data_IF_103881564400
#
_entry.id   IF_103881564400
#
_cell.length_a   1.000
_cell.length_b   1.000
_cell.length_c   1.000
_cell.angle_alpha   90.00
_cell.angle_beta   90.00
_cell.angle_gamma   90.00
#
_symmetry.space_group_name_H-M   'P 1'
#
loop_
_entity.id
_entity.type
_entity.pdbx_description
1 polymer ?
#
# COMPACT_ATOMS: atom_id res chain seq x y z
N UNK A 1 -8.60 -5.21 -10.76
CA UNK A 1 -9.72 -5.87 -10.87
C UNK A 1 -11.45 -4.80 -11.18
N UNK A 2 -11.33 -3.79 -11.26
CA UNK A 2 -12.99 -3.25 -11.77
C UNK A 2 -13.64 -4.22 -12.87
N UNK A 3 -13.27 -4.49 -13.54
CA UNK A 3 -14.28 -5.51 -14.78
C UNK A 3 -14.14 -6.86 -14.28
N UNK A 4 -13.87 -7.56 -13.53
CA UNK A 4 -13.47 -8.78 -12.96
C UNK A 4 -12.11 -9.15 -12.87
N UNK A 5 -11.95 -10.68 -12.69
CA UNK A 5 -10.30 -11.60 -12.91
C UNK A 5 -9.64 -11.07 -14.34
N UNK A 6 -8.59 -10.67 -13.93
CA UNK A 6 -7.75 -10.98 -15.56
C UNK A 6 -6.40 -11.54 -14.83
N UNK A 7 -6.07 -12.73 -15.03
CA UNK A 7 -4.85 -13.85 -14.97
C UNK A 7 -2.94 -12.35 -15.38
N UNK A 8 -2.77 -12.20 -14.86
CA UNK A 8 -1.36 -11.24 -14.51
C UNK A 8 -0.41 -11.81 -15.25
N UNK A 9 -0.58 -13.16 -15.89
CA UNK A 9 0.44 -14.14 -16.67
C UNK A 9 0.41 -14.55 -17.71
N UNK A 10 -1.18 -14.37 -18.26
CA UNK A 10 -1.90 -15.48 -19.68
C UNK A 10 -2.86 -14.66 -19.89
N UNK A 11 -3.44 -13.68 -19.24
CA UNK A 11 -4.82 -12.84 -19.46
C UNK A 11 -6.46 -13.40 -19.44
N UNK A 12 -6.20 -14.74 -19.04
CA UNK A 12 -7.92 -15.22 -19.39
C UNK A 12 -8.18 -15.24 -18.05
N UNK A 13 -9.62 -15.03 -18.06
CA UNK A 13 -10.50 -14.24 -17.03
C UNK A 13 -11.23 -15.11 -16.08
N UNK A 14 -11.01 -17.05 -16.58
CA UNK A 14 -11.40 -17.58 -15.26
C UNK A 14 -10.60 -18.06 -13.94
N UNK A 15 -11.05 -17.68 -13.19
CA UNK A 15 -10.26 -18.24 -11.72
C UNK A 15 -11.59 -18.84 -10.74
N UNK A 16 -10.32 -19.97 -9.96
CA UNK A 16 -10.96 -20.42 -8.86
C UNK A 16 -10.80 -19.69 -7.92
N UNK A 17 -11.78 -19.30 -6.88
CA UNK A 17 -11.46 -18.29 -5.62
C UNK A 17 -11.20 -19.69 -4.12
N UNK A 18 -9.93 -19.65 -3.70
CA UNK A 18 -8.75 -19.87 -2.89
C UNK A 18 -8.89 -19.11 -1.54
N UNK A 19 -10.20 -19.58 -0.17
CA UNK A 19 -10.32 -18.97 1.10
C UNK A 19 -9.32 -19.57 2.13
N UNK A 20 -8.09 -20.33 1.39
CA UNK A 20 -7.65 -20.98 2.63
C UNK A 20 -6.59 -19.98 3.61
N UNK A 21 -6.64 -19.04 2.80
CA UNK A 21 -5.81 -17.44 3.97
C UNK A 21 -7.01 -16.13 3.53
N UNK A 22 -6.74 -15.27 4.75
CA UNK A 22 -7.07 -14.04 4.91
C UNK A 22 -7.43 -13.30 4.43
N UNK A 23 -6.22 -13.40 3.39
CA UNK A 23 -6.70 -12.34 1.88
C UNK A 23 -7.08 -13.51 1.13
N UNK A 24 -8.13 -13.34 -0.01
CA UNK A 24 -8.10 -14.78 -0.82
C UNK A 24 -7.56 -14.82 -1.92
N UNK A 25 -6.81 -16.27 -2.26
CA UNK A 25 -5.94 -16.20 -3.56
C UNK A 25 -7.19 -16.11 -4.50
N UNK A 26 -6.76 -15.68 -5.83
CA UNK A 26 -7.29 -16.22 -6.99
C UNK A 26 -6.82 -17.16 -8.22
N UNK A 27 -7.04 -18.22 -8.14
CA UNK A 27 -5.83 -19.29 -8.97
C UNK A 27 -6.53 -19.15 -10.50
N UNK A 28 -5.59 -18.83 -11.53
CA UNK A 28 -6.02 -19.12 -12.66
C UNK A 28 -6.59 -20.45 -13.10
N UNK A 29 -7.57 -20.57 -14.02
CA UNK A 29 -8.14 -21.52 -14.62
C UNK A 29 -7.40 -22.38 -15.56
N UNK A 30 -6.61 -21.57 -16.50
CA UNK A 30 -5.51 -21.56 -17.40
C UNK A 30 -4.23 -21.99 -16.93
N UNK A 31 -3.32 -21.05 -16.60
CA UNK A 31 -2.27 -21.39 -15.92
C UNK A 31 -1.93 -21.65 -14.92
N UNK A 32 -2.55 -22.31 -13.50
CA UNK A 32 -3.13 -22.31 -12.40
C UNK A 32 -1.74 -21.42 -11.66
N UNK A 33 -1.52 -20.48 -11.92
CA UNK A 33 -0.92 -19.30 -11.38
C UNK A 33 -1.62 -18.67 -9.93
N UNK A 34 -1.39 -18.39 -9.34
CA UNK A 34 -2.23 -17.87 -8.00
C UNK A 34 -1.57 -16.33 -7.86
N UNK A 35 -2.89 -15.49 -7.37
CA UNK A 35 -2.46 -14.33 -7.52
C UNK A 35 -3.74 -13.87 -6.27
N UNK A 36 -3.22 -12.29 -5.63
CA UNK A 36 -4.21 -11.73 -4.67
C UNK A 36 -4.69 -10.50 -5.61
N UNK A 37 -5.79 -9.90 -5.17
CA UNK A 37 -6.33 -8.64 -5.45
C UNK A 37 -5.52 -7.58 -4.98
N UNK A 38 -4.72 -8.03 -4.14
CA UNK A 38 -3.65 -6.88 -3.59
C UNK A 38 -2.34 -6.79 -4.34
N UNK A 39 -2.26 -7.71 -5.10
CA UNK A 39 -1.11 -7.76 -6.03
C UNK A 39 -0.63 -6.55 -6.55
N UNK A 40 0.21 -5.90 -7.05
CA UNK A 40 0.81 -4.49 -7.30
C UNK A 40 0.45 -3.45 -6.56
N UNK A 41 -0.77 -3.57 -5.49
CA UNK A 41 -0.85 -2.40 -4.76
C UNK A 41 0.38 -2.74 -3.17
N UNK A 42 0.04 -0.77 -2.83
CA UNK A 42 1.13 -1.13 -1.53
C UNK A 42 0.70 -2.22 -0.36
N UNK A 43 -0.36 -2.63 -0.25
CA UNK A 43 -0.67 -4.17 0.89
C UNK A 43 -0.74 -5.29 -0.10
N UNK A 44 0.42 -5.13 -0.71
CA UNK A 44 0.52 -6.35 -1.54
C UNK A 44 1.68 -7.49 0.06
N UNK A 45 0.98 -8.41 -0.34
CA UNK A 45 2.02 -9.29 0.82
C UNK A 45 1.29 -8.99 2.57
N UNK A 46 0.56 -8.22 2.38
CA UNK A 46 0.64 -7.79 3.83
C UNK A 46 -0.18 -9.25 4.27
N UNK A 47 0.26 -8.97 5.82
CA UNK A 47 -0.80 -10.22 6.58
C UNK A 47 -1.50 -9.10 7.70
N UNK A 48 -1.11 -8.19 7.97
CA UNK A 48 -2.50 -7.44 8.37
C UNK A 48 -3.55 -7.12 7.81
N UNK A 49 -4.72 -6.69 8.65
CA UNK A 49 -5.94 -6.45 8.37
C UNK A 49 -5.95 -4.66 7.43
N UNK A 50 -7.00 -4.77 6.58
CA UNK A 50 -6.54 -3.66 5.81
C UNK A 50 -6.93 -2.20 6.32
N UNK A 51 -8.00 -2.75 7.37
CA UNK A 51 -7.98 -1.13 8.39
C UNK A 51 -7.37 -0.96 9.13
N UNK A 52 -6.28 -1.72 9.12
CA UNK A 52 -5.09 -1.31 9.75
C UNK A 52 -4.16 -0.43 8.81
N UNK A 53 -4.07 -0.77 7.65
CA UNK A 53 -3.45 0.05 6.53
C UNK A 53 -4.71 1.26 6.37
N UNK A 54 -5.96 1.32 6.42
CA UNK A 54 -6.19 2.42 6.19
C UNK A 54 -6.37 3.36 7.45
N UNK A 55 -6.48 2.99 8.65
CA UNK A 55 -5.66 3.83 9.45
C UNK A 55 -4.35 4.77 9.92
N UNK A 56 -3.65 3.73 9.14
CA UNK A 56 -2.06 4.77 8.89
C UNK A 56 -2.14 5.21 7.82
N UNK A 57 -2.53 5.01 6.51
CA UNK A 57 -2.94 6.46 5.55
C UNK A 57 -3.61 7.73 5.98
N UNK A 58 -4.79 7.58 6.75
CA UNK A 58 -5.29 8.59 7.42
C UNK A 58 -4.94 9.29 8.44
N UNK A 59 -3.70 8.86 9.48
CA UNK A 59 -2.96 8.98 10.15
C UNK A 59 -1.70 9.90 10.00
N UNK A 60 -1.30 9.16 7.94
CA UNK A 60 -0.05 10.20 7.40
C UNK A 60 -0.43 11.12 6.93
N UNK A 61 -1.85 11.06 6.34
CA UNK A 61 -1.82 12.54 5.40
C UNK A 61 -2.72 13.33 6.78
N UNK A 62 -2.24 13.47 8.10
CA UNK A 62 -2.14 14.53 9.02
C UNK A 62 -0.90 15.80 8.91
N UNK A 63 -1.29 16.68 9.26
CA UNK A 63 -0.61 17.71 8.44
C UNK A 63 0.82 18.26 9.13
N UNK A 64 1.15 17.22 10.39
CA UNK A 64 2.34 16.82 10.79
C UNK A 64 2.87 15.49 10.72
N UNK A 65 1.99 14.72 10.05
CA UNK A 65 1.81 13.05 9.69
C UNK A 65 1.90 12.08 11.21
N UNK A 66 2.41 11.09 10.86
CA UNK A 66 2.90 10.13 11.66
C UNK A 66 4.58 9.63 12.27
N UNK A 67 4.76 9.72 12.93
CA UNK A 67 6.25 8.83 13.36
C UNK A 67 5.56 7.38 13.68
N UNK A 68 6.63 6.59 13.14
CA UNK A 68 6.56 5.24 12.74
C UNK A 68 6.57 4.79 14.53
N UNK A 69 7.09 5.08 15.72
CA UNK A 69 6.62 4.75 16.88
C UNK A 69 5.21 4.97 17.17
N UNK A 70 4.77 6.02 16.91
CA UNK A 70 3.64 6.65 17.41
C UNK A 70 2.59 5.82 16.66
N UNK A 71 2.63 5.31 15.53
CA UNK A 71 1.94 4.71 14.54
C UNK A 71 1.86 3.08 15.24
N UNK A 72 2.77 2.37 15.49
CA UNK A 72 2.92 1.39 16.22
C UNK A 72 2.22 1.25 17.41
N UNK A 73 2.13 2.12 18.37
CA UNK A 73 1.14 2.13 19.25
C UNK A 73 -0.23 2.57 19.18
N UNK A 74 -0.37 3.56 18.70
CA UNK A 74 -2.24 3.60 17.92
C UNK A 74 -2.29 2.97 17.13
N UNK A 75 -2.31 1.71 16.33
CA UNK A 75 -2.71 0.55 15.51
C UNK A 75 -2.44 -0.44 16.10
N UNK A 76 -1.64 -0.40 16.84
CA UNK A 76 -1.52 -2.01 17.77
C UNK A 76 -0.43 -3.21 16.90
N UNK A 77 0.20 -2.74 16.68
CA UNK A 77 1.69 -3.43 15.66
C UNK A 77 3.09 -3.25 16.07
N UNK A 78 4.12 -3.95 15.57
CA UNK A 78 5.09 -3.69 15.76
C UNK A 78 5.73 -2.34 15.46
N UNK A 79 6.89 -2.25 15.99
CA UNK A 79 7.40 -0.85 15.02
C UNK A 79 8.12 -1.46 14.00
N UNK A 80 8.73 -2.05 13.98
CA UNK A 80 9.29 -2.60 12.62
C UNK A 80 7.89 -2.59 11.72
N UNK A 81 6.89 -3.30 11.85
CA UNK A 81 5.50 -3.38 10.67
C UNK A 81 5.32 -1.75 10.66
N UNK A 82 5.31 -1.15 11.39
CA UNK A 82 4.54 0.28 11.16
C UNK A 82 5.58 1.28 10.17
N UNK A 83 6.80 0.82 10.75
CA UNK A 83 8.46 1.42 9.81
C UNK A 83 7.79 1.20 8.43
N UNK A 84 7.73 -0.34 7.98
CA UNK A 84 7.39 -0.65 6.87
C UNK A 84 6.28 -0.10 6.02
N UNK A 85 5.24 0.11 6.70
CA UNK A 85 3.85 0.75 5.95
C UNK A 85 4.13 2.01 6.37
N UNK A 86 4.63 2.98 6.87
CA UNK A 86 4.98 3.97 6.50
C UNK A 86 6.19 4.16 4.97
N UNK A 87 6.94 3.54 5.26
CA UNK A 87 7.97 3.20 3.80
C UNK A 87 7.06 2.56 2.80
N UNK A 88 6.08 2.18 2.48
CA UNK A 88 5.47 1.64 1.49
C UNK A 88 4.82 2.71 1.50
N UNK A 89 3.77 3.45 2.06
CA UNK A 89 3.24 4.78 1.56
C UNK A 89 3.40 5.71 0.84
N UNK A 90 5.29 6.16 1.63
CA UNK A 90 6.12 7.07 1.45
C UNK A 90 6.42 6.48 -0.15
N UNK A 91 6.83 5.93 -0.57
CA UNK A 91 7.15 5.43 -1.79
C UNK A 91 6.29 5.74 -2.77
N UNK A 92 5.06 5.06 -2.32
CA UNK A 92 3.91 5.17 -2.95
C UNK A 92 3.63 6.22 -3.81
N UNK A 93 3.53 7.07 -2.83
CA UNK A 93 3.31 9.04 -2.83
C UNK A 93 4.50 9.74 -3.79
N UNK A 94 5.84 9.02 -3.33
CA UNK A 94 6.76 9.71 -4.55
C UNK A 94 7.05 9.22 -5.41
N UNK A 95 6.41 8.01 -5.76
CA UNK A 95 6.47 7.57 -7.11
C UNK A 95 4.85 7.88 -7.88
N UNK A 96 4.20 8.18 -7.32
CA UNK A 96 2.71 9.50 -7.92
C UNK A 96 3.06 10.50 -8.10
N UNK A 97 3.93 11.10 -7.43
CA UNK A 97 4.62 12.51 -7.72
C UNK A 97 5.47 12.66 -8.48
N UNK A 98 6.37 11.53 -9.15
CA UNK A 98 7.33 11.29 -10.15
C UNK A 98 6.42 11.29 -11.36
N UNK A 99 5.32 11.00 -11.63
CA UNK A 99 4.44 10.94 -12.63
C UNK A 99 4.47 12.69 -13.86
N UNK A 100 4.64 13.40 -12.67
CA UNK A 100 4.52 14.95 -12.96
C UNK A 100 5.65 15.70 -13.05
N UNK A 101 6.10 16.43 -13.75
CA UNK A 101 7.14 17.22 -13.39
C UNK A 101 6.36 18.70 -12.53
N UNK A 102 6.68 19.03 -11.98
CA UNK A 102 6.16 20.61 -11.63
C UNK A 102 7.10 21.88 -12.16
N UNK A 103 5.85 22.43 -12.71
CA UNK A 103 6.15 23.53 -13.67
C UNK A 103 5.47 24.83 -13.51
N UNK A 104 6.23 26.07 -13.72
CA UNK A 104 5.80 27.55 -13.22
C UNK A 104 6.76 27.98 -12.10
N UNK A 105 6.23 28.68 -11.73
CA UNK A 105 6.83 28.81 -10.03
C UNK A 105 6.78 28.31 -9.08
N UNK A 106 7.78 27.86 -9.01
CA UNK A 106 7.99 26.78 -7.82
C UNK A 106 8.62 27.32 -6.68
N UNK A 107 7.31 27.00 -5.66
CA UNK A 107 7.91 27.54 -4.11
C UNK A 107 7.95 26.80 -2.95
N UNK A 108 9.21 26.69 -2.53
CA UNK A 108 8.97 25.46 -1.09
C UNK A 108 8.41 26.46 -0.17
N UNK A 109 7.11 25.79 0.49
CA UNK A 109 6.37 26.62 1.88
C UNK A 109 7.17 26.52 3.01
N UNK A 110 7.54 25.27 3.65
CA UNK A 110 8.99 25.78 4.86
C UNK A 110 9.71 24.00 4.88
N UNK A 111 10.75 24.47 5.09
CA UNK A 111 11.83 23.24 5.52
C UNK A 111 12.09 23.55 7.02
N UNK A 112 11.56 22.24 7.89
CA UNK A 112 11.88 22.32 9.31
C UNK A 112 12.66 21.55 9.39
N UNK A 113 14.16 21.51 9.33
CA UNK A 113 15.21 20.65 10.01
C UNK A 113 14.77 20.85 11.67
N UNK A 114 14.85 19.65 12.02
CA UNK A 114 14.74 19.87 13.81
C UNK A 114 16.41 19.88 14.16
N UNK A 115 16.14 21.13 15.12
CA UNK A 115 17.52 21.09 15.77
C UNK A 115 17.57 20.49 17.07
N UNK A 116 18.56 19.73 16.74
CA UNK A 116 19.16 18.83 18.07
C UNK A 116 19.12 19.38 19.55
#
# INVERSE_FOLDING_TARGET
WPDGFVCPRCDHTGCSRLNSRRVPLFECGRCKHQTSALVGTIFEGTRLPLLKWFMALDLFLLPDGISAMRLSQVIDVTYKTAWLMLHKIRHAALHFDARELLYGDVKVNSDQYGRN
#
